data_IF_574641697220
#
_entry.id   IF_574641697220
#
_cell.length_a   1.000
_cell.length_b   1.000
_cell.length_c   1.000
_cell.angle_alpha   90.00
_cell.angle_beta   90.00
_cell.angle_gamma   90.00
#
_symmetry.space_group_name_H-M   'P 1'
#
loop_
_entity.id
_entity.type
_entity.pdbx_description
1 polymer ?
#
# COMPACT_ATOMS: atom_id res chain seq x y z
N UNK A 1 -4.85 6.77 -10.62
CA UNK A 1 -3.73 7.64 -9.80
C UNK A 1 -2.89 6.22 -9.01
N UNK A 2 -2.15 6.36 -8.71
CA UNK A 2 -1.04 5.60 -7.79
C UNK A 2 -1.63 4.94 -6.47
N UNK A 3 -2.61 6.03 -5.68
CA UNK A 3 -3.12 5.82 -4.29
C UNK A 3 -4.14 4.56 -4.56
N UNK A 4 -5.38 4.63 -5.61
CA UNK A 4 -6.07 4.01 -5.70
C UNK A 4 -5.86 2.45 -5.86
N UNK A 5 -4.53 1.98 -5.98
CA UNK A 5 -4.01 0.44 -6.74
C UNK A 5 -3.44 -0.03 -5.40
N UNK A 6 -2.82 1.45 -4.46
CA UNK A 6 -2.24 1.21 -3.20
C UNK A 6 -3.64 0.92 -2.27
N UNK A 7 -4.43 1.47 -2.14
CA UNK A 7 -5.72 1.62 -1.44
C UNK A 7 -6.26 0.12 -1.79
N UNK A 8 -6.86 -0.12 -2.63
CA UNK A 8 -7.29 -1.40 -2.99
C UNK A 8 -6.34 -2.64 -2.46
N UNK A 9 -5.16 -2.45 -2.93
CA UNK A 9 -4.50 -3.87 -2.56
C UNK A 9 -3.86 -3.67 -0.80
N UNK A 10 -3.90 -2.91 -0.14
CA UNK A 10 -4.13 -2.70 1.38
C UNK A 10 -5.75 -2.74 1.50
N UNK A 11 -6.35 -2.77 1.45
CA UNK A 11 -7.75 -3.17 1.74
C UNK A 11 -8.22 -4.35 1.33
N UNK A 12 -7.51 -5.49 0.08
CA UNK A 12 -8.27 -6.86 0.10
C UNK A 12 -6.78 -7.77 0.69
N UNK A 13 -5.69 -6.60 1.05
CA UNK A 13 -4.42 -7.56 2.05
C UNK A 13 -5.09 -7.85 3.62
N UNK A 14 -6.03 -6.65 4.39
CA UNK A 14 -6.92 -6.58 5.14
C UNK A 14 -8.33 -7.19 5.35
N UNK A 15 -9.37 -7.51 3.97
CA UNK A 15 -10.58 -7.56 4.15
C UNK A 15 -11.24 -8.30 3.16
N UNK A 16 -9.93 -8.73 2.16
CA UNK A 16 -10.60 -10.01 1.21
C UNK A 16 -11.05 -11.18 1.80
N UNK A 17 -10.73 -11.89 1.15
CA UNK A 17 -11.08 -13.76 1.16
C UNK A 17 -9.68 -14.37 1.14
N UNK A 18 -9.54 -15.12 1.49
CA UNK A 18 -7.86 -15.70 2.00
C UNK A 18 -6.85 -15.85 0.81
N UNK A 19 -7.67 -16.53 -0.46
CA UNK A 19 -7.03 -15.76 -1.86
C UNK A 19 -6.44 -14.62 -1.89
N UNK A 20 -7.41 -13.77 -2.03
CA UNK A 20 -7.37 -12.27 -2.46
C UNK A 20 -6.50 -11.48 -1.30
N UNK A 21 -6.45 -11.88 -0.11
CA UNK A 21 -5.00 -12.02 0.71
C UNK A 21 -3.90 -12.01 0.33
N UNK A 22 -3.95 -13.22 -0.07
CA UNK A 22 -2.56 -13.83 -0.10
C UNK A 22 -2.15 -13.34 -1.38
N UNK A 23 -2.87 -12.82 -2.25
CA UNK A 23 -2.54 -12.30 -3.70
C UNK A 23 -2.08 -10.52 -3.38
N UNK A 24 -2.69 -10.15 -2.82
CA UNK A 24 -2.66 -8.76 -2.40
C UNK A 24 -1.49 -8.78 -1.37
N UNK A 25 -1.24 -9.67 -0.74
CA UNK A 25 0.11 -9.41 0.20
C UNK A 25 1.40 -9.60 -1.09
N UNK A 26 1.12 -10.95 -1.86
CA UNK A 26 2.33 -11.06 -2.85
C UNK A 26 2.99 -10.06 -3.58
N UNK A 27 1.35 -9.13 -3.80
CA UNK A 27 1.45 -8.01 -4.76
C UNK A 27 2.15 -6.60 -4.21
N UNK A 28 2.01 -6.10 -2.92
CA UNK A 28 2.50 -5.46 -1.84
C UNK A 28 3.59 -5.81 -1.66
N UNK A 29 3.82 -7.07 -1.39
CA UNK A 29 5.61 -7.55 -1.05
C UNK A 29 6.23 -7.30 -2.31
N UNK A 30 6.46 -7.60 -3.62
CA UNK A 30 6.58 -7.22 -4.62
C UNK A 30 6.92 -6.05 -5.26
N UNK A 31 6.10 -5.01 -4.49
CA UNK A 31 6.29 -3.65 -5.32
C UNK A 31 6.27 -2.79 -3.91
N UNK A 32 7.06 -3.38 -2.64
CA UNK A 32 6.23 -2.75 -1.86
C UNK A 32 7.67 -1.33 -1.33
N UNK A 33 9.10 -1.35 -1.91
CA UNK A 33 10.28 -0.41 -2.26
C UNK A 33 9.76 0.58 -3.09
N UNK A 34 9.16 0.36 -4.00
CA UNK A 34 8.17 1.05 -5.29
C UNK A 34 7.41 1.71 -4.53
N UNK A 35 6.30 1.39 -3.61
CA UNK A 35 4.99 1.87 -3.41
C UNK A 35 5.66 2.84 -2.15
N UNK A 36 6.39 2.95 -1.56
CA UNK A 36 7.13 3.79 -0.15
C UNK A 36 7.66 4.66 -0.78
N UNK A 37 8.58 4.46 -1.50
CA UNK A 37 9.67 5.46 -2.55
C UNK A 37 8.74 6.51 -2.86
N UNK A 38 7.58 6.32 -3.56
CA UNK A 38 6.29 7.00 -4.51
C UNK A 38 6.04 7.58 -3.41
N UNK A 39 5.18 7.04 -2.33
CA UNK A 39 4.59 7.49 -1.61
C UNK A 39 5.58 8.44 -0.64
N UNK A 40 6.67 7.97 -0.33
CA UNK A 40 7.68 8.98 0.62
C UNK A 40 8.14 10.74 -0.27
N UNK A 41 8.39 10.70 -1.53
CA UNK A 41 8.05 11.36 -2.36
C UNK A 41 7.16 12.65 -2.50
N UNK A 42 5.77 12.27 -2.42
CA UNK A 42 4.67 12.73 -2.00
C UNK A 42 4.27 13.30 -1.04
N UNK A 43 4.79 12.48 0.17
CA UNK A 43 4.96 12.81 1.92
C UNK A 43 5.34 14.14 1.93
N UNK A 44 7.00 14.03 1.12
CA UNK A 44 7.43 15.02 1.17
C UNK A 44 7.30 16.33 0.47
N UNK A 45 6.49 16.18 -0.18
CA UNK A 45 5.93 17.34 -1.02
C UNK A 45 4.19 17.80 -0.47
N UNK A 46 4.36 17.41 1.08
CA UNK A 46 3.46 18.11 1.78
C UNK A 46 1.80 17.12 1.94
N UNK A 47 2.06 16.01 0.95
CA UNK A 47 0.33 15.20 0.47
C UNK A 47 0.01 14.21 2.01
N UNK A 48 -0.72 14.85 2.64
CA UNK A 48 -1.73 14.04 3.73
C UNK A 48 -2.20 12.15 3.36
N UNK A 49 -2.97 12.53 2.54
CA UNK A 49 -3.00 11.34 1.97
C UNK A 49 -1.61 10.12 1.83
N UNK A 50 -0.94 10.39 1.25
CA UNK A 50 0.18 9.96 1.03
C UNK A 50 1.17 9.32 2.40
N UNK A 51 0.77 10.39 3.42
CA UNK A 51 1.12 10.17 4.73
C UNK A 51 0.54 9.07 4.81
N UNK A 52 -0.66 9.17 5.09
CA UNK A 52 -2.29 8.13 5.62
C UNK A 52 -1.55 6.81 4.95
N UNK A 53 -1.46 6.90 3.81
CA UNK A 53 -1.41 5.16 2.57
C UNK A 53 0.00 4.70 3.35
N UNK A 54 1.39 5.58 3.54
CA UNK A 54 2.42 4.84 3.53
C UNK A 54 2.72 4.33 5.10
N UNK A 55 1.80 4.82 5.78
CA UNK A 55 1.33 4.39 7.52
C UNK A 55 0.88 2.87 7.30
N UNK A 56 -0.16 3.14 6.68
CA UNK A 56 -1.36 2.04 6.26
C UNK A 56 0.01 0.80 5.93
N UNK A 57 0.07 1.23 4.65
CA UNK A 57 1.15 -0.22 4.21
C UNK A 57 2.48 -0.64 4.88
N UNK A 58 3.30 0.33 5.72
CA UNK A 58 3.90 -0.29 6.53
C UNK A 58 3.18 -0.85 8.09
N UNK A 59 2.01 -0.63 7.92
CA UNK A 59 1.22 -1.96 9.19
C UNK A 59 0.95 -3.08 8.84
N UNK A 60 1.30 -3.44 7.03
CA UNK A 60 0.65 -4.84 6.70
C UNK A 60 1.85 -5.65 6.87
N UNK A 61 1.93 -6.85 7.68
CA UNK A 61 2.46 -7.95 7.73
C UNK A 61 2.18 -8.74 5.94
N UNK A 62 3.59 -8.24 5.46
CA UNK A 62 3.79 -9.05 4.08
C UNK A 62 4.87 -9.78 3.39
#
# INVERSE_FOLDING_TARGET
>A
MIFGVIEDLIEKAQNGTTEQKEDAKNSLKNNMGQFVSNLEELVNQGNEEAADLLKQLKSIDV
#
